data_IF_624228556389
#
_entry.id   IF_624228556389
#
_cell.length_a   1.000
_cell.length_b   1.000
_cell.length_c   1.000
_cell.angle_alpha   90.00
_cell.angle_beta   90.00
_cell.angle_gamma   90.00
#
_symmetry.space_group_name_H-M   'P 1'
#
loop_
_entity.id
_entity.type
_entity.pdbx_description
1 polymer ?
#
# COMPACT_ATOMS: atom_id res chain seq x y z
N UNK A 1 2.83 -14.12 3.61
CA UNK A 1 2.57 -12.62 3.21
C UNK A 1 1.00 -13.24 3.24
N UNK A 2 0.79 -13.64 2.00
CA UNK A 2 -0.54 -13.66 0.87
C UNK A 2 -1.34 -14.53 1.97
N UNK A 3 -1.47 -15.43 2.55
CA UNK A 3 -1.72 -16.25 3.50
C UNK A 3 -2.62 -15.84 4.90
N UNK A 4 -1.54 -14.73 5.74
CA UNK A 4 -1.62 -13.94 6.32
C UNK A 4 -2.23 -12.69 5.91
N UNK A 5 -1.94 -12.19 4.89
CA UNK A 5 -2.81 -11.04 4.36
C UNK A 5 -4.34 -11.41 4.10
N UNK A 6 -4.42 -12.28 3.96
CA UNK A 6 -6.01 -12.75 3.21
C UNK A 6 -6.91 -12.77 4.55
N UNK A 7 -6.15 -13.41 5.51
CA UNK A 7 -6.99 -14.17 7.32
C UNK A 7 -6.58 -12.80 7.90
N UNK A 8 -6.55 -11.67 7.90
CA UNK A 8 -6.39 -10.65 8.56
C UNK A 8 -7.24 -10.30 9.15
N UNK A 9 -8.52 -10.34 8.82
CA UNK A 9 -9.20 -9.76 9.75
C UNK A 9 -10.00 -10.87 10.66
N UNK A 10 -9.13 -11.82 10.69
CA UNK A 10 -9.63 -12.98 12.00
C UNK A 10 -8.71 -12.57 13.21
N UNK A 11 -7.10 -11.51 12.43
CA UNK A 11 -6.60 -11.03 14.07
C UNK A 11 -6.76 -10.18 14.98
N UNK A 12 -6.39 -10.14 15.82
CA UNK A 12 -6.59 -9.23 17.10
C UNK A 12 -5.88 -7.98 16.59
N UNK A 13 -6.10 -6.85 17.21
CA UNK A 13 -5.32 -5.63 16.68
C UNK A 13 -3.79 -5.57 16.98
N UNK A 14 -3.61 -6.30 18.23
CA UNK A 14 -2.17 -6.44 18.71
C UNK A 14 -1.56 -7.21 18.25
N UNK A 15 -2.03 -8.31 17.07
CA UNK A 15 -1.10 -8.82 16.53
C UNK A 15 -1.12 -8.80 14.90
N UNK A 16 -1.76 -7.76 14.56
CA UNK A 16 -2.04 -7.05 13.31
C UNK A 16 -0.82 -5.89 13.61
N UNK A 17 -0.29 -5.52 14.29
CA UNK A 17 0.53 -4.64 14.48
C UNK A 17 1.92 -5.15 14.48
N UNK A 18 1.98 -6.19 15.20
CA UNK A 18 3.56 -7.27 14.95
C UNK A 18 3.80 -7.70 13.78
N UNK A 19 2.66 -8.25 12.82
CA UNK A 19 2.84 -8.87 11.80
C UNK A 19 2.90 -7.98 10.79
N UNK A 20 2.47 -6.88 11.01
CA UNK A 20 2.82 -5.51 10.06
C UNK A 20 3.94 -4.59 10.23
N UNK A 21 4.83 -4.59 11.36
CA UNK A 21 5.97 -4.45 11.68
C UNK A 21 6.96 -5.14 11.12
N UNK A 22 6.63 -6.89 11.33
CA UNK A 22 7.63 -7.86 10.96
C UNK A 22 8.06 -7.91 9.19
N UNK A 23 6.56 -7.81 8.48
CA UNK A 23 6.87 -7.63 7.18
C UNK A 23 7.17 -6.52 6.70
N UNK A 24 6.83 -5.46 7.04
CA UNK A 24 7.79 -4.19 6.97
C UNK A 24 9.13 -4.11 6.74
N UNK A 25 9.68 -4.64 7.84
CA UNK A 25 11.44 -5.06 8.02
C UNK A 25 12.02 -6.15 7.01
N UNK A 26 11.00 -7.11 6.66
CA UNK A 26 12.02 -8.29 5.41
C UNK A 26 11.43 -7.34 4.44
N UNK A 27 10.73 -6.48 4.12
CA UNK A 27 10.82 -5.84 2.52
C UNK A 27 11.42 -4.85 2.53
N UNK A 28 11.71 -4.11 3.68
CA UNK A 28 13.29 -2.91 3.64
C UNK A 28 14.40 -3.56 3.54
N UNK A 29 14.52 -4.77 4.16
CA UNK A 29 15.78 -5.29 4.19
C UNK A 29 16.21 -6.54 2.92
N UNK A 30 15.10 -5.93 2.00
CA UNK A 30 15.15 -7.30 1.11
C UNK A 30 15.30 -8.56 1.01
N UNK A 31 14.87 -9.49 2.70
CA UNK A 31 14.63 -10.64 2.98
C UNK A 31 13.75 -11.01 2.19
N UNK A 32 12.07 -10.26 2.24
CA UNK A 32 11.11 -10.61 1.35
C UNK A 32 10.82 -9.88 0.15
N UNK A 33 10.61 -10.42 -0.97
CA UNK A 33 10.49 -10.06 -2.46
C UNK A 33 9.38 -9.48 -2.21
N UNK A 34 9.30 -8.00 -3.48
CA UNK A 34 8.02 -6.89 -3.27
C UNK A 34 6.78 -7.95 -4.04
N UNK A 35 6.70 -9.02 -4.91
CA UNK A 35 5.80 -9.40 -5.39
C UNK A 35 4.80 -9.62 -4.70
N UNK A 36 4.85 -10.06 -3.07
CA UNK A 36 4.19 -10.62 -2.43
C UNK A 36 3.18 -9.34 -2.22
N UNK A 37 3.48 -8.13 -2.30
CA UNK A 37 2.13 -6.76 -2.28
C UNK A 37 1.28 -7.14 -3.48
N UNK A 38 1.55 -8.03 -4.43
CA UNK A 38 0.45 -8.33 -4.97
C UNK A 38 -0.84 -8.73 -4.22
N UNK A 39 -1.03 -9.48 -3.33
CA UNK A 39 -2.30 -9.73 -2.60
C UNK A 39 -3.05 -8.45 -2.12
N UNK A 40 -2.60 -7.19 -2.25
CA UNK A 40 -3.36 -5.98 -1.56
C UNK A 40 -3.68 -5.40 -2.70
N UNK A 41 -5.01 -5.05 -2.39
CA UNK A 41 -5.75 -4.40 -3.52
C UNK A 41 -6.77 -3.41 -3.26
N UNK A 42 -6.33 -2.11 -2.81
CA UNK A 42 -6.87 -0.86 -2.14
C UNK A 42 -8.54 -0.55 -3.06
N UNK A 43 -9.31 -0.83 -2.73
CA UNK A 43 -10.23 -0.27 -3.22
C UNK A 43 -11.41 -0.43 -2.22
N UNK A 44 -12.65 0.56 -2.13
CA UNK A 44 -13.66 0.72 -0.86
C UNK A 44 -14.10 -0.43 -0.95
N UNK A 45 -14.39 -1.87 -1.70
CA UNK A 45 -14.98 -2.83 -1.80
C UNK A 45 -14.35 -4.01 -1.11
N UNK A 46 -12.82 -3.84 -1.35
CA UNK A 46 -11.86 -5.46 -0.94
C UNK A 46 -11.31 -4.22 0.47
N UNK A 47 -11.17 -3.46 0.87
CA UNK A 47 -10.20 -3.07 2.07
C UNK A 47 -11.25 -2.72 3.68
N UNK A 48 -10.93 -4.13 4.29
CA UNK A 48 -11.52 -3.65 5.77
C UNK A 48 -10.43 -3.20 6.60
N UNK A 49 -11.55 -2.46 7.57
CA UNK A 49 -10.69 -2.37 8.45
C UNK A 49 -9.21 -2.84 9.40
N UNK A 50 -9.52 -3.85 9.37
CA UNK A 50 -8.40 -4.66 9.72
C UNK A 50 -6.79 -4.71 8.32
N UNK A 51 -7.87 -4.57 7.26
CA UNK A 51 -6.67 -4.37 6.28
C UNK A 51 -6.00 -2.89 6.45
N UNK A 52 -6.75 -1.69 6.67
CA UNK A 52 -6.83 -0.17 6.54
C UNK A 52 -5.52 -0.22 8.03
N UNK A 53 -5.53 -0.91 9.00
CA UNK A 53 -4.74 -1.04 10.46
C UNK A 53 -3.16 -1.66 9.54
N UNK A 54 -3.61 -2.84 8.92
CA UNK A 54 -2.13 -3.33 8.77
C UNK A 54 -1.65 -2.68 8.02
N UNK A 55 -2.02 -2.20 6.83
CA UNK A 55 -1.20 -1.26 5.71
C UNK A 55 -0.89 -0.09 6.14
N UNK A 56 -1.63 0.41 7.06
CA UNK A 56 -0.97 1.80 7.37
C UNK A 56 0.04 1.84 8.64
N UNK A 57 0.87 0.22 9.03
CA UNK A 57 1.72 0.15 10.07
C UNK A 57 2.60 0.04 8.83
N UNK A 58 2.35 -1.06 7.92
CA UNK A 58 3.72 -1.80 7.48
C UNK A 58 4.28 -0.40 6.36
N UNK A 59 3.27 0.50 6.17
CA UNK A 59 3.72 1.46 5.21
C UNK A 59 4.29 2.90 5.96
N UNK A 60 3.76 2.74 6.96
CA UNK A 60 4.48 3.85 7.85
C UNK A 60 5.82 3.60 8.24
N UNK A 61 6.16 2.22 8.61
CA UNK A 61 7.79 1.42 9.45
C UNK A 61 8.21 1.42 7.72
N UNK A 62 7.87 1.33 6.51
CA UNK A 62 8.29 1.31 5.48
C UNK A 62 9.45 2.41 5.01
N UNK A 63 8.55 3.86 5.13
CA UNK A 63 8.58 4.99 5.05
C UNK A 63 9.48 5.28 6.33
N UNK A 64 9.21 5.01 7.65
CA UNK A 64 10.31 5.45 8.03
C UNK A 64 11.96 4.41 7.99
N UNK A 65 11.91 3.63 7.83
CA UNK A 65 13.04 2.47 7.47
C UNK A 65 13.92 3.06 6.26
N UNK A 66 13.15 3.40 5.23
CA UNK A 66 13.53 3.44 3.81
C UNK A 66 13.62 4.99 3.53
N UNK A 67 13.46 6.09 4.37
CA UNK A 67 12.60 7.43 3.86
C UNK A 67 11.81 7.57 2.61
N UNK A 68 10.89 8.51 3.16
CA UNK A 68 9.56 8.80 2.11
C UNK A 68 10.08 8.74 0.52
N UNK A 69 10.84 9.21 0.55
CA UNK A 69 11.32 9.61 -1.41
C UNK A 69 11.80 8.82 -1.80
N UNK A 70 12.92 7.52 -0.99
CA UNK A 70 13.16 6.61 -1.67
C UNK A 70 12.18 5.45 -1.54
N UNK A 71 11.07 5.42 -0.95
CA UNK A 71 10.04 4.59 -0.83
C UNK A 71 9.63 4.88 -2.34
N UNK A 72 9.15 6.21 -2.25
CA UNK A 72 8.19 6.76 -3.20
C UNK A 72 8.64 6.39 -5.00
N UNK A 73 10.09 6.55 -5.16
CA UNK A 73 10.92 5.84 -5.73
C UNK A 73 11.23 4.63 -6.25
N UNK A 74 10.81 3.82 -5.40
CA UNK A 74 10.40 2.60 -5.49
C UNK A 74 9.09 2.09 -5.73
N UNK A 75 8.31 2.52 -5.39
CA UNK A 75 6.98 2.30 -5.46
C UNK A 75 6.00 2.80 -7.14
N UNK A 76 7.28 3.76 -7.93
CA UNK A 76 7.24 4.56 -8.98
C UNK A 76 8.59 3.99 -10.33
N UNK A 77 8.73 2.80 -9.55
CA UNK A 77 10.02 2.64 -10.26
C UNK A 77 9.72 1.97 -11.78
N UNK A 78 10.26 2.19 -12.51
CA UNK A 78 9.88 1.47 -14.22
C UNK A 78 10.17 -0.14 -14.27
N UNK A 79 10.06 -0.93 -13.26
CA UNK A 79 10.63 -2.19 -13.25
C UNK A 79 9.41 -2.91 -13.32
N UNK A 80 9.07 -3.38 -14.55
CA UNK A 80 8.12 -4.25 -14.38
C UNK A 80 7.23 -5.06 -13.41
N UNK A 81 8.20 -5.78 -12.83
CA UNK A 81 8.35 -6.46 -11.36
C UNK A 81 7.59 -5.77 -10.61
N UNK A 82 8.42 -4.38 -10.29
CA UNK A 82 7.84 -3.45 -8.98
C UNK A 82 6.08 -3.27 -9.36
N UNK A 83 5.98 -2.41 -10.80
CA UNK A 83 4.92 -1.99 -11.38
C UNK A 83 3.37 -3.17 -10.78
N UNK A 84 3.76 -4.52 -11.81
CA UNK A 84 2.94 -5.52 -11.28
C UNK A 84 2.44 -6.00 -9.72
N UNK A 85 3.95 -5.69 -8.83
CA UNK A 85 3.92 -6.07 -7.26
C UNK A 85 2.72 -4.67 -6.83
N UNK A 86 2.69 -3.55 -6.82
CA UNK A 86 2.10 -2.40 -6.61
C UNK A 86 0.58 -2.08 -6.84
N UNK A 87 0.69 -3.15 -7.96
CA UNK A 87 -0.39 -2.60 -9.02
C UNK A 87 -1.85 -2.23 -8.46
N UNK A 88 -2.09 -3.35 -7.33
CA UNK A 88 -3.45 -3.09 -6.59
C UNK A 88 -3.29 -2.32 -5.47
N UNK A 89 -2.15 -1.83 -5.21
CA UNK A 89 -1.87 -0.67 -4.01
C UNK A 89 -2.32 1.03 -4.87
N UNK A 90 -2.32 1.01 -5.79
CA UNK A 90 -1.78 1.92 -6.90
C UNK A 90 -3.47 2.12 -7.88
N UNK A 91 -4.86 2.19 -7.60
CA UNK A 91 -5.55 2.02 -8.70
C UNK A 91 -5.74 3.11 -9.82
N UNK A 92 -5.54 2.85 -11.04
CA UNK A 92 -5.93 3.42 -12.09
C UNK A 92 -6.74 3.74 -13.01
N UNK A 93 -8.01 2.90 -12.96
CA UNK A 93 -8.87 2.65 -13.86
C UNK A 93 -10.32 2.97 -13.28
N UNK A 94 -10.29 3.42 -11.91
CA UNK A 94 -11.83 4.05 -11.69
C UNK A 94 -11.81 5.20 -10.56
N UNK A 95 -12.39 6.50 -10.63
CA UNK A 95 -12.13 7.83 -10.33
C UNK A 95 -12.59 6.78 -8.98
N UNK A 96 -13.25 6.72 -8.77
CA UNK A 96 -14.17 6.21 -7.33
C UNK A 96 -13.09 5.56 -6.31
N UNK A 97 -12.19 4.51 -7.14
CA UNK A 97 -10.61 3.71 -5.98
C UNK A 97 -9.83 4.65 -6.00
N UNK A 98 -9.70 5.46 -7.02
CA UNK A 98 -8.26 6.44 -7.16
C UNK A 98 -8.96 7.58 -5.88
N UNK A 99 -9.86 8.16 -5.29
CA UNK A 99 -10.05 8.80 -4.50
C UNK A 99 -10.16 8.34 -3.45
N UNK A 100 -10.64 6.86 -3.33
CA UNK A 100 -10.46 5.93 -1.74
C UNK A 100 -8.92 6.20 -1.68
N UNK A 101 -7.91 5.52 -2.46
CA UNK A 101 -6.53 5.61 -2.29
C UNK A 101 -6.17 6.93 -1.66
N UNK A 102 -6.54 7.96 -2.65
CA UNK A 102 -5.88 9.19 -2.07
C UNK A 102 -6.06 9.63 -0.81
N UNK A 103 -7.08 9.71 -0.08
CA UNK A 103 -7.82 9.61 0.90
C UNK A 103 -7.11 8.91 1.49
N UNK A 104 -6.88 7.55 1.67
CA UNK A 104 -6.24 6.28 2.81
C UNK A 104 -4.90 6.76 3.03
N UNK A 105 -4.24 6.84 1.31
CA UNK A 105 -2.65 7.57 1.84
C UNK A 105 -2.43 8.88 2.70
N UNK A 106 -3.27 9.91 2.51
CA UNK A 106 -3.57 11.15 3.01
C UNK A 106 -4.00 11.38 4.16
N UNK A 107 -4.63 10.39 4.51
CA UNK A 107 -4.90 10.28 5.87
C UNK A 107 -3.62 9.19 7.14
N UNK A 108 -2.99 8.55 6.84
CA UNK A 108 -1.72 7.85 7.08
C UNK A 108 -0.80 8.79 7.01
N UNK A 109 -0.86 9.56 6.25
CA UNK A 109 0.81 10.88 6.76
C UNK A 109 1.41 10.81 5.15
N UNK A 110 0.89 9.16 4.19
CA UNK A 110 1.93 9.60 2.94
C UNK A 110 1.15 9.62 1.89
N UNK A 111 0.67 11.20 1.96
CA UNK A 111 0.23 12.13 0.84
C UNK A 111 1.12 12.19 -0.72
N UNK A 112 2.42 11.71 -0.19
CA UNK A 112 3.56 12.59 -1.80
C UNK A 112 3.29 11.32 -2.42
N UNK A 113 3.29 10.15 -2.10
CA UNK A 113 2.94 8.94 -2.94
C UNK A 113 2.04 8.91 -3.69
N UNK A 114 0.68 10.37 -3.93
CA UNK A 114 -0.54 10.03 -4.41
C UNK A 114 -0.03 11.28 -5.07
N UNK A 115 0.77 11.59 -5.62
CA UNK A 115 0.61 13.01 -7.02
C UNK A 115 0.42 12.37 -8.27
N UNK A 116 0.46 11.24 -8.80
CA UNK A 116 0.20 11.04 -10.12
C UNK A 116 -1.61 10.67 -9.92
N UNK A 117 -1.79 9.93 -9.19
CA UNK A 117 -3.16 9.93 -8.73
C UNK A 117 -4.07 11.08 -8.69
N UNK A 118 -3.43 11.68 -8.11
CA UNK A 118 -4.17 13.45 -8.09
C UNK A 118 -4.16 14.14 -9.40
N UNK A 119 -2.87 14.00 -10.15
CA UNK A 119 -2.82 14.39 -11.70
C UNK A 119 -3.87 13.77 -12.73
N UNK A 120 -4.14 12.38 -12.35
CA UNK A 120 -5.14 11.41 -13.12
C UNK A 120 -6.18 12.29 -12.72
N UNK A 121 -6.66 12.22 -11.82
CA UNK A 121 -8.17 12.89 -11.24
C UNK A 121 -8.66 14.25 -11.87
N UNK A 122 -7.38 15.36 -11.77
CA UNK A 122 -7.91 16.47 -12.98
C UNK A 122 -8.20 16.54 -14.21
N UNK A 123 -7.80 14.93 -14.99
CA UNK A 123 -7.82 14.61 -16.22
C UNK A 123 -9.01 13.81 -16.89
N UNK A 124 -8.91 13.46 -16.00
CA UNK A 124 -10.68 12.04 -15.66
C UNK A 124 -11.71 12.85 -16.38
N UNK A 125 -12.40 12.46 -17.35
CA UNK A 125 -13.62 12.92 -17.87
C UNK A 125 -14.90 12.88 -16.27
N UNK A 126 -15.31 13.85 -16.28
CA UNK A 126 -16.77 13.71 -14.99
C UNK A 126 -17.60 13.14 -15.08
#
# INVERSE_FOLDING_TARGET
FESCYENIHRYETSHLRNIAHFFAHQLTTNALHWSVLKAIVLTEGTTTSSSRIFLKILLQDMAENLGLKTLNEKLKSNDPRMSEAVRGMFPRDNAKSIRFAINYYTSIGLGAITEEMREWLKTAPW
#
